data_IF_416495182489
#
_entry.id   IF_416495182489
#
_cell.length_a   1.000
_cell.length_b   1.000
_cell.length_c   1.000
_cell.angle_alpha   90.00
_cell.angle_beta   90.00
_cell.angle_gamma   90.00
#
_symmetry.space_group_name_H-M   'P 1'
#
loop_
_entity.id
_entity.type
_entity.pdbx_description
1 polymer ?
#
# COMPACT_ATOMS: atom_id res chain seq x y z
N UNK A 1 -23.67 1.47 15.06
CA UNK A 1 -24.07 2.59 14.30
C UNK A 1 -23.62 2.76 13.74
N UNK A 2 -24.29 3.28 11.96
CA UNK A 2 -23.86 3.86 10.87
C UNK A 2 -23.39 5.16 10.99
N UNK A 3 -22.39 5.13 10.08
CA UNK A 3 -21.32 6.48 10.19
C UNK A 3 -22.64 7.59 9.27
N UNK A 4 -22.71 8.96 9.84
CA UNK A 4 -23.39 10.24 9.19
C UNK A 4 -23.25 9.99 8.23
N UNK A 5 -23.94 10.10 6.69
CA UNK A 5 -23.18 10.26 5.40
C UNK A 5 -23.34 11.71 5.50
N UNK A 6 -21.83 12.35 5.22
CA UNK A 6 -21.38 13.84 5.11
C UNK A 6 -22.26 14.53 4.21
N UNK A 7 -22.85 15.22 3.83
CA UNK A 7 -24.08 16.31 3.22
C UNK A 7 -22.59 16.98 2.98
N UNK A 8 -22.37 16.62 1.19
CA UNK A 8 -21.15 16.97 0.60
C UNK A 8 -21.73 18.97 0.44
N UNK A 9 -21.12 19.37 0.99
CA UNK A 9 -21.18 21.00 1.44
C UNK A 9 -20.81 21.29 -0.33
N UNK A 10 -21.62 22.67 -0.95
CA UNK A 10 -21.55 22.59 -2.25
C UNK A 10 -20.26 23.21 -2.40
N UNK A 11 -19.28 22.60 -2.63
CA UNK A 11 -17.89 23.64 -2.95
C UNK A 11 -18.18 24.60 -4.30
N UNK A 12 -17.55 25.47 -4.02
CA UNK A 12 -17.53 26.69 -4.11
C UNK A 12 -17.26 26.88 -5.77
N UNK A 13 -17.17 25.97 -6.39
CA UNK A 13 -16.43 25.10 -7.70
C UNK A 13 -17.72 25.11 -8.49
N UNK A 14 -19.04 24.86 -8.29
CA UNK A 14 -20.15 25.33 -9.29
C UNK A 14 -21.14 25.63 -9.28
N UNK A 15 -21.26 26.68 -9.27
CA UNK A 15 -22.52 28.27 -8.91
C UNK A 15 -23.21 27.53 -10.35
N UNK A 16 -24.71 27.04 -10.44
CA UNK A 16 -25.47 27.10 -10.97
C UNK A 16 -25.67 25.60 -11.58
N UNK A 17 -24.54 24.67 -11.59
CA UNK A 17 -24.15 23.60 -12.44
C UNK A 17 -24.78 23.08 -12.03
N UNK A 18 -25.67 21.80 -12.02
CA UNK A 18 -26.08 20.11 -11.24
C UNK A 18 -25.06 19.41 -10.75
N UNK A 19 -25.01 18.86 -9.79
CA UNK A 19 -24.01 17.97 -9.47
C UNK A 19 -24.33 16.32 -10.27
N UNK A 20 -22.79 16.24 -10.62
CA UNK A 20 -22.79 14.97 -11.09
C UNK A 20 -21.57 13.98 -10.62
N UNK A 21 -22.33 12.76 -9.88
CA UNK A 21 -21.62 11.82 -9.44
C UNK A 21 -20.26 11.75 -10.37
N UNK A 22 -19.22 11.34 -10.46
CA UNK A 22 -17.99 11.03 -10.85
C UNK A 22 -17.97 9.64 -10.34
N UNK A 23 -18.37 8.02 -11.16
CA UNK A 23 -17.95 7.07 -10.57
C UNK A 23 -16.56 7.22 -9.94
N UNK A 24 -16.38 6.85 -8.72
CA UNK A 24 -15.12 6.07 -8.27
C UNK A 24 -14.34 4.76 -8.99
N UNK A 25 -13.15 5.21 -9.73
CA UNK A 25 -12.75 4.37 -10.59
C UNK A 25 -11.52 3.40 -9.33
N UNK A 26 -11.91 1.73 -9.20
CA UNK A 26 -10.25 1.55 -8.29
C UNK A 26 -9.69 1.12 -9.52
N UNK A 27 -8.35 1.47 -8.84
CA UNK A 27 -7.05 1.44 -9.84
C UNK A 27 -6.47 0.04 -9.35
N UNK A 28 -5.55 -0.23 -10.32
CA UNK A 28 -4.92 -1.30 -9.67
C UNK A 28 -5.42 -2.64 -8.43
N UNK A 29 -6.41 -3.13 -8.38
CA UNK A 29 -7.11 -4.20 -7.90
C UNK A 29 -6.16 -5.28 -7.46
N UNK A 30 -6.21 -6.08 -9.16
CA UNK A 30 -5.02 -6.95 -8.42
C UNK A 30 -3.87 -6.63 -8.12
N UNK A 31 -3.09 -5.56 -8.53
CA UNK A 31 -2.02 -5.47 -7.19
C UNK A 31 -2.21 -5.26 -6.02
N UNK A 32 -3.31 -4.48 -5.10
CA UNK A 32 -3.28 -4.50 -4.30
C UNK A 32 -3.76 -5.50 -3.56
N UNK A 33 -4.71 -7.01 -4.23
CA UNK A 33 -5.12 -7.98 -3.91
C UNK A 33 -3.30 -8.95 -3.67
N UNK A 34 -2.91 -9.19 -4.55
CA UNK A 34 -1.60 -9.49 -4.58
C UNK A 34 -0.74 -8.81 -3.22
N UNK A 35 -0.62 -7.71 -3.60
CA UNK A 35 0.30 -7.48 -1.81
C UNK A 35 -0.68 -7.92 -0.51
N UNK A 36 -1.96 -7.71 -0.55
CA UNK A 36 -2.57 -8.17 0.81
C UNK A 36 -2.26 -9.77 0.96
N UNK A 37 -2.18 -10.34 -0.23
CA UNK A 37 -2.16 -12.04 0.07
C UNK A 37 -0.44 -11.88 0.55
N UNK A 38 0.73 -10.90 -0.28
CA UNK A 38 1.56 -11.00 0.68
C UNK A 38 1.94 -10.91 1.92
N UNK A 39 1.58 -9.78 2.51
CA UNK A 39 1.36 -8.75 3.86
C UNK A 39 0.67 -10.34 4.81
N UNK A 40 -0.33 -11.35 4.18
CA UNK A 40 -0.77 -12.21 5.18
C UNK A 40 0.28 -13.24 5.21
N UNK A 41 0.81 -13.71 4.11
CA UNK A 41 2.28 -14.84 3.84
C UNK A 41 3.55 -14.24 5.08
N UNK A 42 3.71 -13.28 5.18
CA UNK A 42 5.04 -12.99 5.26
C UNK A 42 4.69 -12.24 6.84
N UNK A 43 5.12 -12.65 8.02
CA UNK A 43 4.06 -11.62 9.35
C UNK A 43 5.12 -10.78 9.56
N UNK A 44 6.28 -11.14 9.50
CA UNK A 44 7.59 -10.29 9.86
C UNK A 44 7.44 -8.98 9.01
N UNK A 45 7.02 -8.87 8.33
CA UNK A 45 6.65 -7.68 7.04
C UNK A 45 5.30 -6.74 6.78
N UNK A 46 5.07 -5.60 7.13
CA UNK A 46 4.15 -5.27 6.52
C UNK A 46 4.21 -4.86 5.07
N UNK A 47 3.47 -5.17 4.08
CA UNK A 47 3.48 -5.53 2.77
C UNK A 47 2.60 -4.34 2.21
N UNK A 48 2.51 -3.52 1.22
CA UNK A 48 1.62 -2.80 0.77
C UNK A 48 1.86 -2.29 -0.75
N UNK A 49 0.84 -2.17 -1.71
CA UNK A 49 0.78 -1.87 -2.95
C UNK A 49 0.87 -0.02 -3.34
N UNK A 50 2.04 0.68 -3.08
CA UNK A 50 1.14 2.04 -3.35
C UNK A 50 1.23 2.83 -5.05
N UNK A 51 -0.30 3.42 -5.03
CA UNK A 51 -0.76 3.21 -6.56
C UNK A 51 -0.11 5.08 -7.23
N UNK A 52 0.00 5.56 -6.07
CA UNK A 52 1.18 6.71 -6.72
C UNK A 52 2.61 6.35 -7.69
N UNK A 53 3.01 5.61 -6.93
CA UNK A 53 4.36 5.30 -7.32
C UNK A 53 4.58 4.03 -8.31
N UNK A 54 3.05 3.17 -7.71
CA UNK A 54 3.05 1.95 -8.77
C UNK A 54 3.99 0.67 -8.25
N UNK A 55 4.56 0.45 -7.23
CA UNK A 55 5.69 -0.35 -6.49
C UNK A 55 5.12 -0.95 -5.65
N UNK A 56 5.14 -1.99 -5.29
CA UNK A 56 4.84 -3.34 -3.76
C UNK A 56 6.21 -2.66 -3.14
N UNK A 57 5.98 -2.25 -1.59
CA UNK A 57 6.56 -1.83 -0.66
C UNK A 57 6.50 -2.64 0.24
N UNK A 58 7.46 -3.20 1.19
CA UNK A 58 7.87 -3.80 2.29
C UNK A 58 8.48 -3.48 3.19
N UNK A 59 7.72 -3.02 4.80
CA UNK A 59 8.94 -2.98 5.89
C UNK A 59 9.11 -3.62 6.74
N UNK A 60 10.00 -4.22 7.42
CA UNK A 60 10.54 -4.95 8.42
C UNK A 60 9.45 -5.05 10.06
N UNK A 61 8.60 -5.52 10.19
CA UNK A 61 8.45 -5.23 11.81
C UNK A 61 9.44 -5.58 12.77
N UNK A 62 9.95 -6.56 12.30
CA UNK A 62 10.84 -7.10 13.65
C UNK A 62 11.97 -5.68 14.34
N UNK A 63 12.75 -5.77 15.44
CA UNK A 63 13.88 -4.59 15.84
C UNK A 63 14.78 -4.85 15.29
N UNK A 64 14.80 -4.15 13.65
CA UNK A 64 16.36 -4.02 12.62
C UNK A 64 17.24 -2.91 13.40
N UNK A 65 18.30 -3.18 13.22
CA UNK A 65 19.44 -2.31 13.78
C UNK A 65 19.05 -0.94 13.03
N UNK A 66 18.62 -0.80 12.08
CA UNK A 66 17.80 0.30 10.98
C UNK A 66 16.97 0.41 10.63
N UNK A 67 15.71 0.72 10.43
CA UNK A 67 14.83 0.62 9.76
C UNK A 67 14.75 0.50 8.69
N UNK A 68 14.24 -1.03 8.17
CA UNK A 68 14.24 -1.83 7.01
C UNK A 68 13.18 -1.57 6.10
N UNK A 69 13.39 -1.00 4.57
CA UNK A 69 12.07 -1.07 3.85
C UNK A 69 12.71 -1.21 2.15
N UNK A 70 12.13 -2.35 1.90
CA UNK A 70 12.87 -2.66 0.27
C UNK A 70 11.38 -2.38 -0.46
N UNK A 71 11.44 -2.11 -2.11
CA UNK A 71 10.50 -1.74 -2.95
C UNK A 71 10.84 -2.15 -4.40
N UNK A 72 9.59 -2.79 -4.95
CA UNK A 72 10.00 -3.83 -6.25
C UNK A 72 8.64 -3.55 -7.49
N UNK A 73 8.51 -3.60 -8.44
CA UNK A 73 7.83 -3.61 -9.39
C UNK A 73 6.67 -4.90 -9.40
N UNK A 74 7.27 -5.86 -8.78
CA UNK A 74 6.80 -6.97 -8.89
C UNK A 74 6.72 -7.68 -7.62
N UNK A 75 5.49 -8.91 -7.57
CA UNK A 75 5.96 -9.39 -6.16
C UNK A 75 7.43 -10.23 -5.75
N UNK A 76 7.23 -11.12 -6.99
CA UNK A 76 8.66 -11.86 -6.66
C UNK A 76 9.80 -10.95 -6.59
N UNK A 77 10.15 -10.06 -7.07
CA UNK A 77 11.61 -9.23 -7.05
C UNK A 77 11.22 -8.52 -5.48
N UNK A 78 9.97 -8.32 -4.89
CA UNK A 78 10.33 -7.90 -3.70
C UNK A 78 10.48 -9.00 -2.77
N UNK A 79 9.62 -10.27 -3.02
CA UNK A 79 10.59 -11.60 -1.76
C UNK A 79 11.32 -11.42 -1.86
N UNK A 80 12.19 -11.36 -3.00
CA UNK A 80 14.05 -11.61 -3.48
C UNK A 80 14.54 -10.56 -2.44
N UNK A 81 13.97 -9.17 -2.20
CA UNK A 81 14.77 -8.27 -1.83
C UNK A 81 14.67 -8.49 -0.44
N UNK A 82 13.16 -8.80 -0.10
CA UNK A 82 13.06 -9.05 1.51
C UNK A 82 13.95 -10.50 1.49
N UNK A 83 14.30 -11.35 1.51
CA UNK A 83 15.28 -12.43 1.53
C UNK A 83 16.43 -11.79 1.86
N UNK A 84 17.08 -11.10 1.20
CA UNK A 84 18.36 -10.50 1.11
C UNK A 84 18.61 -9.86 2.35
N UNK A 85 17.49 -8.95 2.12
CA UNK A 85 17.20 -7.72 3.86
C UNK A 85 17.55 -8.71 4.79
N UNK A 86 16.90 -9.85 4.89
CA UNK A 86 17.23 -10.71 6.40
C UNK A 86 18.29 -10.93 6.33
N UNK A 87 18.80 -11.94 5.06
CA UNK A 87 20.57 -12.25 5.10
C UNK A 87 21.16 -11.10 5.99
N UNK A 88 21.48 -9.89 5.54
CA UNK A 88 21.87 -8.82 5.74
C UNK A 88 21.84 -8.33 7.04
N UNK A 89 20.51 -8.41 7.55
CA UNK A 89 20.15 -7.98 8.64
C UNK A 89 20.90 -9.14 9.75
N UNK A 90 21.07 -10.55 9.91
CA UNK A 90 21.24 -11.35 10.52
C UNK A 90 23.14 -11.18 10.26
N UNK A 91 23.47 -11.07 9.88
CA UNK A 91 24.55 -10.72 9.21
C UNK A 91 25.47 -9.41 10.11
N UNK A 92 24.55 -8.67 10.38
CA UNK A 92 24.66 -6.64 10.88
C UNK A 92 24.38 -7.08 12.49
N UNK A 93 23.67 -7.97 12.90
CA UNK A 93 23.74 -8.51 14.63
C UNK A 93 24.62 -8.84 15.70
#
# INVERSE_FOLDING_TARGET
MPKPRVTLGRGRHRIGAPFRPVPSHRWDLAKKAAAAQLDQLEPAWLVYYGPGTRRFVAIAVWPAPRPLQVDAFTVEELRALMREAEVEAAIAA
#
